data_IF_842126025385
#
_entry.id   IF_842126025385
#
_cell.length_a   1.000
_cell.length_b   1.000
_cell.length_c   1.000
_cell.angle_alpha   90.00
_cell.angle_beta   90.00
_cell.angle_gamma   90.00
#
_symmetry.space_group_name_H-M   'P 1'
#
loop_
_entity.id
_entity.type
_entity.pdbx_description
1 polymer ?
#
# COMPACT_ATOMS: atom_id res chain seq x y z
N UNK A 1 19.97 -4.89 3.10
CA UNK A 1 18.64 -4.50 3.31
C UNK A 1 17.66 -4.10 2.42
N UNK A 2 16.36 -4.57 2.70
CA UNK A 2 15.28 -4.44 2.10
C UNK A 2 15.10 -2.41 2.00
N UNK A 3 14.37 -1.71 0.33
CA UNK A 3 14.78 -0.88 0.07
C UNK A 3 13.23 -0.68 0.90
N UNK A 4 12.92 0.57 0.89
CA UNK A 4 11.17 0.88 1.63
C UNK A 4 10.63 0.74 -0.19
N UNK A 5 11.14 1.29 -0.73
CA UNK A 5 9.96 1.19 -2.44
C UNK A 5 9.60 0.59 -2.78
N UNK A 6 11.36 -0.53 -2.60
CA UNK A 6 10.79 -1.94 -3.01
C UNK A 6 9.59 -3.01 -1.82
N UNK A 7 9.88 -2.67 -1.01
CA UNK A 7 8.90 -3.08 -0.17
C UNK A 7 7.39 -2.72 -0.05
N UNK A 8 7.13 -1.38 -0.31
CA UNK A 8 5.86 -0.54 -0.52
C UNK A 8 5.32 -1.55 -1.79
N UNK A 9 6.24 -1.53 -2.85
CA UNK A 9 5.58 -1.80 -4.32
C UNK A 9 5.07 -3.56 -4.32
N UNK A 10 5.67 -3.77 -3.76
CA UNK A 10 5.50 -5.51 -3.75
C UNK A 10 4.01 -5.69 -2.32
N UNK A 11 4.29 -5.01 -1.58
CA UNK A 11 2.71 -5.29 -0.66
C UNK A 11 1.50 -4.65 -0.91
N UNK A 12 2.03 -3.43 -2.12
CA UNK A 12 1.02 -2.70 -2.64
C UNK A 12 0.39 -3.46 -4.25
N UNK A 13 1.09 -4.56 -4.53
CA UNK A 13 1.18 -4.39 -5.74
C UNK A 13 0.86 -3.74 -6.98
N UNK A 14 1.64 -2.55 -6.70
CA UNK A 14 2.19 -1.51 -7.65
C UNK A 14 3.44 -1.27 -8.46
N UNK A 15 3.32 -0.54 -9.19
CA UNK A 15 4.45 -0.42 -10.13
C UNK A 15 5.15 1.09 -9.00
N UNK A 16 6.52 1.43 -9.34
CA UNK A 16 7.42 2.84 -9.17
C UNK A 16 6.60 3.65 -9.99
N UNK A 17 6.22 3.47 -10.87
CA UNK A 17 5.36 4.85 -11.38
C UNK A 17 4.10 5.08 -10.70
N UNK A 18 3.62 3.98 -10.46
CA UNK A 18 2.28 4.38 -9.83
C UNK A 18 2.50 4.84 -8.33
N UNK A 19 3.40 4.43 -7.52
CA UNK A 19 3.47 4.62 -6.36
C UNK A 19 3.99 6.41 -6.55
N UNK A 20 5.35 6.70 -7.62
CA UNK A 20 4.99 8.22 -7.67
C UNK A 20 3.76 9.15 -8.05
N UNK A 21 2.82 8.50 -8.49
CA UNK A 21 1.38 9.16 -8.64
C UNK A 21 1.13 9.30 -7.34
N UNK A 22 0.97 8.19 -6.45
CA UNK A 22 0.05 8.36 -5.33
C UNK A 22 1.02 9.27 -4.26
N UNK A 23 1.78 9.80 -4.44
CA UNK A 23 2.57 10.26 -3.68
C UNK A 23 2.96 11.77 -3.95
N UNK A 24 2.66 12.34 -5.30
CA UNK A 24 2.23 13.24 -5.79
C UNK A 24 3.92 13.60 -6.33
N UNK A 25 4.75 13.07 -6.67
CA UNK A 25 6.37 13.13 -7.14
C UNK A 25 6.63 12.68 -8.50
N UNK A 26 7.56 13.32 -8.95
CA UNK A 26 8.12 12.88 -10.34
C UNK A 26 8.05 11.22 -10.40
N UNK A 27 7.75 10.84 -11.60
CA UNK A 27 8.04 9.41 -11.65
C UNK A 27 9.57 8.32 -11.74
N UNK A 28 10.29 9.88 -12.19
CA UNK A 28 11.50 8.91 -11.53
C UNK A 28 12.21 9.10 -10.11
N UNK A 29 11.22 9.41 -9.33
CA UNK A 29 11.79 9.76 -7.67
C UNK A 29 11.85 8.46 -7.09
N UNK A 30 11.01 7.35 -6.97
CA UNK A 30 10.96 6.22 -6.72
C UNK A 30 12.10 5.13 -7.24
N UNK A 31 12.58 5.87 -8.78
CA UNK A 31 13.40 4.89 -8.96
C UNK A 31 14.50 5.46 -8.44
N UNK A 32 14.83 6.61 -8.56
CA UNK A 32 16.18 7.50 -7.54
C UNK A 32 16.48 6.78 -6.16
N UNK A 33 15.56 6.52 -5.43
CA UNK A 33 15.27 6.07 -4.11
C UNK A 33 15.62 4.39 -3.72
N UNK A 34 15.49 3.63 -5.38
CA UNK A 34 15.70 2.24 -5.15
C UNK A 34 17.74 1.78 -5.50
N UNK A 35 17.44 3.22 -6.82
CA UNK A 35 18.95 3.35 -7.18
C UNK A 35 20.29 3.71 -6.23
N UNK A 36 19.81 3.83 -4.70
CA UNK A 36 20.88 4.07 -3.77
C UNK A 36 20.48 5.99 -3.10
N UNK A 37 19.33 6.80 -4.00
CA UNK A 37 19.39 8.01 -3.13
C UNK A 37 18.43 7.57 -1.81
N UNK A 38 18.85 8.42 -0.96
CA UNK A 38 17.53 8.34 0.29
C UNK A 38 16.62 8.84 0.05
N UNK A 39 15.29 8.51 0.35
CA UNK A 39 14.29 9.57 0.53
C UNK A 39 13.84 10.49 1.84
N UNK A 40 13.61 11.48 1.39
CA UNK A 40 13.56 12.14 2.34
C UNK A 40 12.34 11.56 3.54
N UNK A 41 12.51 12.11 4.93
CA UNK A 41 11.98 11.61 6.13
C UNK A 41 10.82 12.05 5.90
N UNK A 42 10.37 12.50 5.30
CA UNK A 42 8.57 13.03 4.85
C UNK A 42 8.11 11.82 3.65
N UNK A 43 8.95 11.62 3.07
CA UNK A 43 8.48 10.71 1.89
C UNK A 43 8.43 9.49 2.22
N UNK A 44 9.59 8.64 3.26
CA UNK A 44 9.33 7.86 4.38
C UNK A 44 8.33 7.09 4.96
N UNK A 45 8.17 8.37 5.56
CA UNK A 45 6.93 8.41 6.47
C UNK A 45 5.20 8.10 5.90
N UNK A 46 5.26 8.79 4.20
CA UNK A 46 4.25 8.59 3.66
C UNK A 46 4.14 7.00 3.16
N UNK A 47 4.92 6.76 2.94
CA UNK A 47 5.30 5.08 2.28
C UNK A 47 4.57 4.25 3.68
N UNK A 48 5.10 4.57 4.90
CA UNK A 48 4.83 3.62 5.84
C UNK A 48 3.93 3.71 6.35
N UNK A 49 2.77 4.75 6.09
CA UNK A 49 1.43 5.63 6.16
C UNK A 49 0.62 4.34 4.87
N UNK A 50 1.10 4.17 3.81
CA UNK A 50 0.34 3.62 2.76
C UNK A 50 0.83 2.10 3.43
N UNK A 51 1.83 1.69 3.72
CA UNK A 51 2.33 0.17 4.14
C UNK A 51 0.39 -0.26 5.28
N UNK A 52 0.35 1.11 5.95
CA UNK A 52 -0.29 0.91 7.28
C UNK A 52 -1.70 0.76 6.88
N UNK A 53 -2.07 1.48 5.82
CA UNK A 53 -3.41 1.87 5.21
C UNK A 53 -3.60 0.28 4.82
N UNK A 54 -2.87 -0.34 3.81
CA UNK A 54 -3.24 -1.03 3.06
C UNK A 54 -3.17 -2.63 4.11
N UNK A 55 -2.53 -2.75 4.70
CA UNK A 55 -2.98 -4.04 6.35
C UNK A 55 -4.62 -3.63 6.66
N UNK A 56 -4.58 -2.29 7.05
CA UNK A 56 -5.79 -1.96 7.51
C UNK A 56 -6.64 -2.33 6.86
N UNK A 57 -6.64 -1.79 5.60
CA UNK A 57 -7.90 -1.80 4.41
C UNK A 57 -8.19 -3.77 3.95
N UNK A 58 -6.92 -4.66 4.17
CA UNK A 58 -6.95 -6.33 4.13
C UNK A 58 -7.91 -6.57 5.34
N UNK A 59 -7.75 -6.08 6.51
CA UNK A 59 -8.58 -6.71 7.66
C UNK A 59 -9.75 -6.37 7.55
N UNK A 60 -10.19 -4.95 6.88
CA UNK A 60 -11.70 -4.60 6.57
C UNK A 60 -12.26 -5.24 5.70
N UNK A 61 -11.47 -5.81 4.71
CA UNK A 61 -11.98 -6.65 3.32
C UNK A 61 -12.40 -7.79 3.87
N UNK A 62 -11.89 -8.66 4.98
CA UNK A 62 -11.77 -9.81 5.51
C UNK A 62 -13.50 -9.56 6.10
N UNK A 63 -12.97 -8.68 7.00
CA UNK A 63 -14.45 -8.73 7.94
C UNK A 63 -15.77 -8.05 7.09
N UNK A 64 -15.50 -7.80 5.75
CA UNK A 64 -16.68 -7.14 5.12
C UNK A 64 -17.35 -8.63 4.75
N UNK A 65 -16.54 -9.32 4.09
CA UNK A 65 -16.21 -11.04 3.39
C UNK A 65 -17.28 -11.46 4.25
N UNK A 66 -16.80 -11.76 5.63
CA UNK A 66 -17.17 -12.37 6.65
C UNK A 66 -18.82 -11.96 6.73
N UNK A 67 -18.92 -10.35 7.26
CA UNK A 67 -20.74 -10.14 7.49
C UNK A 67 -21.33 -10.30 5.93
N UNK A 68 -21.03 -10.23 4.66
CA UNK A 68 -21.75 -10.48 3.97
C UNK A 68 -22.27 -12.19 3.85
N UNK A 69 -21.63 -12.72 4.28
CA UNK A 69 -21.59 -14.22 4.32
C UNK A 69 -23.25 -13.79 5.48
N UNK A 70 -22.55 -13.56 6.97
CA UNK A 70 -23.50 -13.79 7.80
C UNK A 70 -24.85 -13.61 7.65
N UNK A 71 -25.12 -12.18 6.37
CA UNK A 71 -26.10 -11.63 6.20
C UNK A 71 -26.66 -12.45 5.24
N UNK A 72 -26.33 -13.00 4.48
CA UNK A 72 -26.71 -14.09 3.02
C UNK A 72 -26.84 -15.16 4.35
N UNK A 73 -26.77 -15.70 5.02
CA UNK A 73 -27.21 -17.17 5.84
C UNK A 73 -28.71 -16.30 6.32
N UNK A 74 -28.65 -15.27 7.06
CA UNK A 74 -29.88 -14.50 7.57
C UNK A 74 -30.98 -14.61 7.15
N UNK A 75 -30.28 -14.17 5.63
CA UNK A 75 -31.41 -13.73 4.19
C UNK A 75 -32.30 -15.12 3.93
N UNK A 76 -31.13 -15.84 3.97
CA UNK A 76 -31.73 -17.20 3.08
C UNK A 76 -32.81 -18.05 4.17
N UNK A 77 -33.20 -17.70 5.05
CA UNK A 77 -34.05 -18.13 6.40
C UNK A 77 -35.24 -18.06 6.00
#
# INVERSE_FOLDING_TARGET
>A
MDNIVKKVCKELGITQKELAERMSVHPNMPAKWSSGDEPSAMAVKFMELLLEHEKIKSKLDKFKTAFALIDEAKNSV
#
